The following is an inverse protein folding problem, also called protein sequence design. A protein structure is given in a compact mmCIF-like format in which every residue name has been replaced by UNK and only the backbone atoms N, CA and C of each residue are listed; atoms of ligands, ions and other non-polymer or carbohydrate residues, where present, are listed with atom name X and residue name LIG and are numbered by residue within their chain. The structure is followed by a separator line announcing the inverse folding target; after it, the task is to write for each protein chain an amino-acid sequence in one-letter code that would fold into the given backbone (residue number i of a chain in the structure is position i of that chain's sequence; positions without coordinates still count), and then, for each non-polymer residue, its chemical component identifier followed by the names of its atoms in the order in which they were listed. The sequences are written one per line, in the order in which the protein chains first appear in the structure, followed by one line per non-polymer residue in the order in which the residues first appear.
data_IF_935040854496
#
_entry.id   IF_935040854496
#
_cell.length_a   1.000
_cell.length_b   1.000
_cell.length_c   1.000
_cell.angle_alpha   90.00
_cell.angle_beta   90.00
_cell.angle_gamma   90.00
#
_symmetry.space_group_name_H-M   'P 1'
#
loop_
_entity.id
_entity.type
_entity.pdbx_description
1 polymer ?
#
# COMPACT_ATOMS: atom_id res chain seq x y z
N UNK A 1 4.70 3.37 -5.86
CA UNK A 1 6.11 4.29 -5.82
C UNK A 1 6.60 3.24 -4.50
N UNK A 2 8.22 3.02 -4.56
CA UNK A 2 9.07 2.75 -3.27
C UNK A 2 10.01 3.83 -2.92
N UNK A 3 9.95 4.18 -1.77
CA UNK A 3 11.10 5.03 -1.16
C UNK A 3 11.47 5.22 0.04
N UNK A 4 12.93 5.15 -0.10
CA UNK A 4 13.75 5.00 0.98
C UNK A 4 14.67 6.57 1.28
N UNK A 5 14.47 6.69 2.64
CA UNK A 5 15.28 8.11 2.90
C UNK A 5 16.44 7.74 4.52
N UNK A 6 17.56 7.53 4.26
CA UNK A 6 18.27 7.41 5.74
C UNK A 6 18.84 8.76 6.10
N UNK A 7 18.59 8.87 7.23
CA UNK A 7 19.70 9.85 8.11
C UNK A 7 21.10 9.90 8.60
N UNK A 8 21.63 10.97 9.46
CA UNK A 8 23.16 10.84 9.34
C UNK A 8 22.93 10.19 10.58
N UNK A 9 22.24 9.99 11.55
CA UNK A 9 21.84 9.07 12.66
C UNK A 9 21.85 7.90 13.06
N UNK A 10 21.61 7.06 11.34
CA UNK A 10 21.42 5.87 11.21
C UNK A 10 20.21 5.11 10.97
N UNK A 11 19.72 6.14 11.23
CA UNK A 11 17.76 5.86 10.91
C UNK A 11 17.36 5.70 9.58
N UNK A 12 16.87 4.72 9.34
CA UNK A 12 16.48 4.67 7.77
C UNK A 12 14.40 4.29 8.02
N UNK A 13 14.30 5.38 6.69
CA UNK A 13 12.78 4.95 6.72
C UNK A 13 12.43 4.25 4.83
N UNK A 14 11.60 3.54 4.88
CA UNK A 14 10.98 2.84 3.81
C UNK A 14 9.83 2.48 3.71
N UNK A 15 9.32 3.42 2.94
CA UNK A 15 7.90 3.93 2.30
C UNK A 15 7.30 3.22 1.02
N UNK A 16 6.34 2.73 1.35
CA UNK A 16 5.78 2.07 -0.21
C UNK A 16 4.19 2.83 -0.52
N UNK A 17 3.87 3.44 -1.50
CA UNK A 17 2.29 3.67 -1.51
C UNK A 17 2.30 3.55 -3.48
N UNK A 18 0.96 2.56 -3.35
CA UNK A 18 0.18 2.40 -4.71
C UNK A 18 -1.27 2.77 -5.01
N UNK A 19 -1.45 3.10 -5.76
CA UNK A 19 -3.11 3.09 -6.26
C UNK A 19 -3.82 1.92 -7.22
N UNK A 20 -2.85 1.01 -6.84
CA UNK A 20 -2.92 -0.39 -7.69
C UNK A 20 -2.97 -0.54 -8.96
N UNK A 21 -3.51 -0.73 -9.70
CA UNK A 21 -3.27 -1.11 -11.00
C UNK A 21 -3.53 0.25 -12.10
N UNK A 22 -2.53 0.62 -13.04
CA UNK A 22 -2.55 1.51 -14.03
C UNK A 22 -3.20 3.12 -13.89
N UNK A 23 -3.77 3.64 -14.27
CA UNK A 23 -3.55 5.05 -13.98
C UNK A 23 -5.41 5.09 -12.86
N UNK A 24 -4.94 4.25 -11.71
CA UNK A 24 -5.95 3.94 -10.48
C UNK A 24 -7.09 3.16 -10.80
N UNK A 25 -8.77 3.92 -10.97
CA UNK A 25 -9.75 3.60 -10.54
C UNK A 25 -10.07 4.43 -12.54
N UNK A 26 -9.25 5.32 -12.87
CA UNK A 26 -9.65 6.24 -13.82
C UNK A 26 -10.59 7.51 -13.21
N UNK A 27 -10.85 7.72 -11.98
CA UNK A 27 -11.59 8.79 -11.35
C UNK A 27 -11.01 9.54 -10.62
N UNK A 28 -10.78 10.75 -10.88
CA UNK A 28 -9.60 12.18 -10.14
C UNK A 28 -10.96 12.91 -9.82
N UNK A 29 -10.44 13.05 -7.90
CA UNK A 29 -11.35 13.83 -7.84
C UNK A 29 -11.07 15.26 -8.60
N UNK A 30 -12.59 15.80 -9.10
CA UNK A 30 -12.48 17.45 -9.88
C UNK A 30 -12.00 18.62 -9.01
N UNK A 31 -10.80 18.91 -9.40
CA UNK A 31 -10.28 20.70 -9.16
C UNK A 31 -8.95 19.77 -8.37
N UNK A 32 -8.87 18.71 -7.58
CA UNK A 32 -7.75 18.20 -7.00
C UNK A 32 -6.94 17.83 -7.54
N UNK A 33 -7.04 16.64 -8.74
CA UNK A 33 -5.94 15.99 -9.26
C UNK A 33 -5.70 14.76 -8.56
N UNK A 34 -6.63 14.79 -7.26
CA UNK A 34 -6.26 13.15 -6.99
C UNK A 34 -7.09 12.09 -7.40
N UNK A 35 -6.33 10.86 -7.69
CA UNK A 35 -6.69 9.97 -8.75
C UNK A 35 -7.53 8.71 -7.26
N UNK A 36 -8.92 8.07 -7.70
CA UNK A 36 -9.00 7.33 -6.51
C UNK A 36 -9.16 5.61 -6.75
N UNK A 37 -8.31 5.71 -5.55
CA UNK A 37 -7.42 3.97 -5.82
C UNK A 37 -8.37 2.81 -6.37
N UNK A 38 -8.27 2.03 -7.03
CA UNK A 38 -8.74 0.57 -7.30
C UNK A 38 -8.52 -0.29 -6.92
N UNK A 39 -8.05 -0.60 -5.61
CA UNK A 39 -7.63 -1.76 -4.39
C UNK A 39 -8.56 -2.45 -4.32
N UNK A 40 -10.07 -2.35 -4.34
CA UNK A 40 -11.35 -2.70 -4.39
C UNK A 40 -11.41 -4.06 -5.28
N UNK A 41 -10.79 -3.76 -6.42
CA UNK A 41 -10.88 -4.63 -7.86
C UNK A 41 -10.75 -6.02 -6.61
N UNK A 42 -10.04 -6.51 -6.23
CA UNK A 42 -10.03 -7.21 -5.25
C UNK A 42 -10.69 -8.02 -4.55
N UNK A 43 -11.99 -7.20 -4.25
CA UNK A 43 -13.21 -7.75 -3.42
C UNK A 43 -13.71 -8.83 -4.32
N UNK A 44 -14.57 -10.21 -3.37
CA UNK A 44 -15.06 -11.05 -3.93
C UNK A 44 -16.64 -10.81 -3.49
N UNK A 45 -17.63 -10.50 -4.31
CA UNK A 45 -19.10 -10.99 -3.82
C UNK A 45 -19.79 -12.35 -2.97
N UNK A 46 -19.11 -12.59 -2.12
CA UNK A 46 -19.92 -13.87 -1.34
C UNK A 46 -20.94 -14.39 -0.86
N UNK A 47 -21.70 -15.04 -0.58
CA UNK A 47 -23.04 -15.32 -0.51
C UNK A 47 -22.73 -15.51 1.30
N UNK A 48 -22.12 -16.31 1.55
CA UNK A 48 -21.84 -17.25 2.76
C UNK A 48 -21.04 -16.85 4.13
N UNK A 49 -21.25 -16.21 5.11
CA UNK A 49 -20.76 -15.76 5.93
C UNK A 49 -19.21 -15.99 6.63
N UNK A 50 -19.17 -17.66 6.46
CA UNK A 50 -18.01 -18.32 7.05
C UNK A 50 -17.07 -17.72 6.28
N UNK A 51 -17.23 -17.10 5.09
CA UNK A 51 -16.06 -16.75 3.91
C UNK A 51 -15.61 -15.38 3.99
N UNK A 52 -15.95 -14.45 5.03
CA UNK A 52 -15.83 -13.39 5.44
C UNK A 52 -14.52 -12.93 5.63
N UNK A 53 -13.94 -13.95 7.12
CA UNK A 53 -12.51 -13.91 7.58
C UNK A 53 -11.35 -13.73 6.89
N UNK A 54 -11.50 -14.36 5.47
CA UNK A 54 -10.35 -13.82 4.61
C UNK A 54 -10.60 -12.62 3.49
N UNK A 55 -12.00 -12.22 3.68
CA UNK A 55 -11.98 -10.89 2.53
C UNK A 55 -11.68 -9.78 3.76
N UNK A 56 -12.29 -9.91 4.78
CA UNK A 56 -11.87 -9.10 5.80
C UNK A 56 -10.35 -8.82 6.46
N UNK A 57 -9.44 -9.76 6.55
CA UNK A 57 -8.09 -9.23 6.56
C UNK A 57 -7.58 -8.21 5.64
N UNK A 58 -7.56 -8.88 4.56
CA UNK A 58 -6.62 -8.21 3.28
C UNK A 58 -7.39 -8.24 1.95
N UNK A 59 -7.32 -7.04 1.01
CA UNK A 59 -7.22 -7.06 -0.09
C UNK A 59 -4.94 -6.69 -0.70
N UNK A 60 -4.68 -7.80 -0.38
CA UNK A 60 -3.26 -8.25 -0.07
C UNK A 60 -2.32 -7.31 -0.63
N UNK A 61 -1.92 -6.30 0.12
CA UNK A 61 -0.71 -5.28 0.17
C UNK A 61 -0.18 -5.53 -0.67
N UNK A 62 0.40 -5.36 -1.94
CA UNK A 62 1.33 -5.19 -3.19
C UNK A 62 2.67 -4.36 -2.49
N UNK A 63 2.34 -3.98 -1.33
CA UNK A 63 3.41 -2.66 -0.32
C UNK A 63 4.03 -3.66 0.75
N UNK A 64 5.11 -4.20 0.49
CA UNK A 64 6.37 -4.80 1.44
C UNK A 64 7.35 -3.83 1.16
N UNK A 65 6.64 -2.67 2.87
CA UNK A 65 8.53 -2.58 2.96
C UNK A 65 9.02 -3.10 3.81
N UNK A 66 10.38 -3.30 3.83
CA UNK A 66 11.36 -3.99 4.65
C UNK A 66 12.09 -2.65 5.29
N UNK A 67 12.46 -2.39 7.00
CA UNK A 67 12.95 -2.30 7.95
C UNK A 67 13.99 -2.50 8.18
N UNK A 68 15.37 -2.87 7.73
CA UNK A 68 16.80 -2.98 8.56
C UNK A 68 17.02 -2.28 9.20
N UNK A 69 17.47 -1.69 10.15
CA UNK A 69 17.80 -0.83 10.91
C UNK A 69 18.99 -1.94 11.72
N UNK A 70 20.17 -1.70 11.20
CA UNK A 70 21.88 -1.98 11.58
C UNK A 70 22.50 -0.48 11.98
N UNK A 71 22.28 -0.65 13.41
CA UNK A 71 23.63 0.28 14.43
C UNK A 71 24.82 0.39 13.56
N UNK A 72 25.22 0.79 12.79
CA UNK A 72 26.63 1.43 12.67
C UNK A 72 27.22 1.67 13.60
N UNK A 73 27.62 1.09 14.63
CA UNK A 73 28.72 0.97 15.77
C UNK A 73 29.90 1.67 15.39
N UNK A 74 30.91 3.20 15.08
CA UNK A 74 31.78 3.07 14.49
C UNK A 74 32.58 2.41 16.01
#
# INVERSE_FOLDING_TARGET
MYLTAPDAAGIMMSMVQSNYIGFCSGVVVPETGIPLQNRSANFLLIKDIRTLLDIASITYTQSFGALLAKTVHR
#
